data_IF_844198231113
#
_entry.id   IF_844198231113
#
_cell.length_a   1.000
_cell.length_b   1.000
_cell.length_c   1.000
_cell.angle_alpha   90.00
_cell.angle_beta   90.00
_cell.angle_gamma   90.00
#
_symmetry.space_group_name_H-M   'P 1'
#
loop_
_entity.id
_entity.type
_entity.pdbx_description
1 polymer ?
#
# COMPACT_ATOMS: atom_id res chain seq x y z
N UNK A 1 12.04 0.11 -9.65
CA UNK A 1 11.18 0.10 -8.29
C UNK A 1 11.62 0.97 -7.31
N UNK A 2 10.58 1.58 -6.81
CA UNK A 2 10.43 2.37 -5.79
C UNK A 2 10.56 1.63 -4.46
N UNK A 3 8.90 1.07 -4.42
CA UNK A 3 9.06 0.53 -3.13
C UNK A 3 9.65 -1.31 -3.14
N UNK A 4 10.16 -1.87 -2.36
CA UNK A 4 10.78 -2.78 -1.89
C UNK A 4 10.56 -2.69 -0.29
N UNK A 5 10.30 -4.18 -0.15
CA UNK A 5 9.72 -4.82 -1.09
C UNK A 5 8.01 -4.59 -2.10
N UNK A 6 7.87 -4.93 -3.11
CA UNK A 6 6.97 -4.56 -3.91
C UNK A 6 5.01 -5.63 -4.21
N UNK A 7 5.95 -7.18 -3.50
CA UNK A 7 4.56 -8.20 -3.30
C UNK A 7 4.82 -8.91 -2.13
N UNK A 8 3.36 -8.90 -1.37
CA UNK A 8 3.12 -9.29 -0.29
C UNK A 8 1.99 -10.43 -0.54
N UNK A 9 1.74 -11.24 0.33
CA UNK A 9 0.48 -12.16 0.31
C UNK A 9 0.31 -12.22 2.02
N UNK A 10 -1.27 -12.05 1.85
CA UNK A 10 -2.06 -11.83 3.19
C UNK A 10 -3.18 -12.76 3.07
N UNK A 11 -3.75 -13.22 4.15
CA UNK A 11 -4.81 -14.10 3.91
C UNK A 11 -6.01 -13.08 4.52
N UNK A 12 -7.14 -13.55 4.12
CA UNK A 12 -8.38 -13.02 4.49
C UNK A 12 -8.83 -13.18 5.38
N UNK A 13 -9.71 -12.42 6.06
CA UNK A 13 -10.63 -12.15 7.25
C UNK A 13 -9.44 -12.30 8.28
N UNK A 14 -7.79 -12.02 8.34
CA UNK A 14 -6.98 -11.47 8.98
C UNK A 14 -6.74 -9.77 9.00
N UNK A 15 -6.43 -9.36 10.38
CA UNK A 15 -5.89 -8.28 10.42
C UNK A 15 -4.68 -8.17 10.17
N UNK A 16 -4.57 -7.12 8.90
CA UNK A 16 -3.37 -6.42 8.37
C UNK A 16 -3.07 -5.12 8.81
N UNK A 17 -1.73 -5.10 9.25
CA UNK A 17 -1.00 -3.77 9.95
C UNK A 17 0.41 -3.70 8.68
N UNK A 18 0.03 -2.75 7.19
CA UNK A 18 1.04 -2.24 6.36
C UNK A 18 1.85 -1.65 6.74
N UNK A 19 3.17 -1.25 7.24
CA UNK A 19 4.15 -0.83 7.89
C UNK A 19 4.84 0.21 6.57
N UNK A 20 4.81 1.16 6.01
CA UNK A 20 5.96 2.09 5.03
C UNK A 20 6.72 2.84 5.68
N UNK A 21 7.82 2.73 5.66
CA UNK A 21 9.32 3.71 6.25
C UNK A 21 9.84 4.17 4.82
N UNK A 22 9.33 5.82 4.85
CA UNK A 22 9.68 6.17 3.70
C UNK A 22 10.62 7.13 3.85
N UNK A 23 11.92 6.33 2.82
CA UNK A 23 12.87 6.81 2.48
C UNK A 23 13.16 8.36 2.20
N UNK A 24 12.24 8.43 1.39
CA UNK A 24 12.22 9.91 -0.20
C UNK A 24 10.78 10.26 -0.18
N UNK A 25 10.90 11.54 0.11
CA UNK A 25 9.28 12.01 -0.08
C UNK A 25 9.00 11.95 -1.60
N UNK A 26 7.90 11.74 -1.89
CA UNK A 26 6.98 11.66 -3.29
C UNK A 26 7.18 13.02 -3.81
N UNK A 27 7.13 12.93 -5.11
CA UNK A 27 6.73 14.17 -6.13
C UNK A 27 5.95 13.95 -6.65
N UNK A 28 5.49 15.23 -6.82
CA UNK A 28 4.27 14.71 -8.76
C UNK A 28 3.46 13.67 -8.45
N UNK A 29 2.96 13.23 -9.46
CA UNK A 29 1.93 11.69 -9.21
C UNK A 29 2.60 10.55 -8.18
N UNK A 30 4.00 10.43 -7.57
CA UNK A 30 4.26 9.75 -6.52
C UNK A 30 4.40 10.44 -5.77
N UNK A 31 3.85 11.35 -5.09
CA UNK A 31 3.28 11.55 -3.58
C UNK A 31 2.60 11.31 -2.47
N UNK A 32 2.26 10.19 -3.21
CA UNK A 32 1.08 9.53 -2.21
C UNK A 32 1.32 7.69 -2.21
N UNK A 33 0.80 7.51 -1.43
CA UNK A 33 0.58 5.83 -1.29
C UNK A 33 -0.56 5.35 -1.11
N UNK A 34 -1.82 4.28 -1.67
CA UNK A 34 -2.32 3.84 -1.04
C UNK A 34 -3.02 2.75 -1.87
N UNK A 35 -4.21 1.98 -1.04
CA UNK A 35 -4.26 0.30 -1.64
C UNK A 35 -5.76 0.13 -1.98
N UNK A 36 -6.21 0.87 -3.13
CA UNK A 36 -8.02 0.71 -3.22
C UNK A 36 -8.49 -0.76 -3.30
N UNK A 37 -9.07 -0.93 -2.12
CA UNK A 37 -9.73 -2.05 -1.67
C UNK A 37 -9.26 -2.28 -0.40
N UNK A 38 -8.50 -2.36 -0.05
CA UNK A 38 -7.44 -2.35 1.04
C UNK A 38 -7.81 -1.08 2.34
N UNK A 39 -7.24 -0.17 1.89
CA UNK A 39 -6.82 1.13 2.60
C UNK A 39 -7.33 2.26 1.24
N UNK A 40 -8.50 2.63 1.66
CA UNK A 40 -8.79 3.73 0.79
C UNK A 40 -8.25 5.50 0.60
N UNK A 41 -7.91 5.17 1.76
CA UNK A 41 -7.40 6.65 1.89
C UNK A 41 -5.87 6.99 1.52
N UNK A 42 -5.51 8.22 0.39
CA UNK A 42 -4.35 8.39 0.21
C UNK A 42 -3.31 8.93 1.26
N UNK A 43 -2.24 8.39 1.30
CA UNK A 43 -1.29 9.14 2.79
C UNK A 43 0.20 9.57 1.72
N UNK A 44 0.53 11.15 2.15
CA UNK A 44 1.62 11.55 1.90
C UNK A 44 2.92 11.04 1.90
N UNK A 45 3.69 10.95 1.21
CA UNK A 45 4.95 10.14 1.45
C UNK A 45 6.00 11.30 1.81
N UNK A 46 5.51 11.26 3.05
CA UNK A 46 6.84 12.89 3.81
C UNK A 46 8.16 11.88 4.14
N UNK A 47 9.90 12.24 3.42
CA UNK A 47 11.17 11.78 3.57
C UNK A 47 10.98 11.29 5.43
N UNK A 48 11.58 10.36 5.92
CA UNK A 48 11.96 10.05 6.76
C UNK A 48 10.36 9.69 8.30
N UNK A 49 9.53 10.13 7.53
CA UNK A 49 8.37 9.60 7.98
C UNK A 49 8.22 8.09 7.90
N UNK A 50 6.86 7.83 8.63
CA UNK A 50 6.59 6.06 8.81
C UNK A 50 5.05 6.34 8.45
N UNK A 51 4.12 5.47 7.64
CA UNK A 51 2.75 5.89 7.42
C UNK A 51 2.78 4.07 7.97
N UNK A 52 1.25 4.14 8.29
CA UNK A 52 0.87 2.50 9.14
C UNK A 52 -0.48 2.82 8.37
N UNK A 53 -0.79 1.91 7.66
CA UNK A 53 -2.03 1.25 7.17
C UNK A 53 -2.85 0.04 7.85
N UNK A 54 -3.66 0.02 8.41
CA UNK A 54 -4.53 -0.94 9.03
C UNK A 54 -5.80 -1.41 8.30
N UNK A 55 -6.13 -2.63 8.07
CA UNK A 55 -7.12 -3.00 7.41
C UNK A 55 -7.22 -4.72 7.38
N UNK A 56 -8.36 -5.12 7.02
CA UNK A 56 -8.92 -6.45 6.94
C UNK A 56 -9.30 -6.81 6.10
N UNK A 57 -9.07 -7.74 5.29
CA UNK A 57 -9.05 -8.19 3.78
C UNK A 57 -10.15 -9.30 4.10
N UNK A 58 -11.55 -8.63 3.41
CA UNK A 58 -13.28 -9.61 2.74
C UNK A 58 -13.09 -10.32 1.64
N UNK A 59 -12.35 -10.10 1.03
CA UNK A 59 -11.97 -10.70 -0.72
C UNK A 59 -10.69 -10.43 -0.75
N UNK A 60 -10.80 -12.16 -1.58
CA UNK A 60 -9.78 -12.93 -2.15
C UNK A 60 -9.29 -12.01 -3.56
N UNK A 61 -7.99 -11.84 -3.45
CA UNK A 61 -7.48 -11.15 -5.39
C UNK A 61 -6.29 -10.37 -5.06
N UNK A 62 -6.13 -9.87 -5.99
CA UNK A 62 -4.91 -8.88 -6.19
C UNK A 62 -5.13 -7.68 -5.94
N UNK A 63 -4.72 -6.91 -5.13
CA UNK A 63 -4.91 -5.25 -4.61
C UNK A 63 -3.68 -4.61 -4.97
N UNK A 64 -3.76 -3.60 -5.97
CA UNK A 64 -2.23 -3.04 -6.39
C UNK A 64 -2.26 -1.93 -5.07
N UNK A 65 -0.86 -1.72 -4.72
CA UNK A 65 -0.24 -0.37 -4.25
C UNK A 65 -0.42 0.61 -5.17
N UNK A 66 -0.81 1.89 -5.19
CA UNK A 66 -0.76 2.53 -6.26
C UNK A 66 -0.68 4.16 -5.63
N UNK A 67 -0.60 5.29 -6.24
CA UNK A 67 -0.21 6.71 -5.72
C UNK A 67 -2.49 6.98 -5.68
N UNK A 68 -2.27 8.49 -5.45
CA UNK A 68 -3.55 8.77 -5.69
C UNK A 68 -4.57 8.71 -7.25
N UNK A 69 -3.34 8.91 -7.70
CA UNK A 69 -3.75 8.61 -9.51
C UNK A 69 -3.78 7.25 -10.05
N UNK A 70 -3.38 6.09 -9.05
CA UNK A 70 -3.88 4.81 -9.84
C UNK A 70 -2.68 4.12 -10.49
N UNK A 71 -2.01 4.68 -10.19
CA UNK A 71 -0.48 4.51 -10.95
C UNK A 71 0.19 3.02 -10.35
N UNK A 72 0.39 1.88 -10.38
CA UNK A 72 0.38 0.74 -9.66
C UNK A 72 1.96 0.60 -10.14
N UNK A 73 2.26 0.64 -8.24
CA UNK A 73 3.84 0.43 -7.85
C UNK A 73 3.91 -1.05 -6.77
N UNK A 74 3.03 -1.88 -6.72
CA UNK A 74 3.54 -3.13 -6.05
C UNK A 74 1.76 -3.41 -5.58
N UNK A 75 1.65 -4.78 -5.31
CA UNK A 75 0.68 -5.66 -5.09
C UNK A 75 0.65 -6.45 -3.93
N UNK A 76 -0.29 -6.79 -3.29
CA UNK A 76 -0.85 -7.27 -2.17
C UNK A 76 -2.23 -8.48 -2.84
N UNK A 77 -1.16 -9.78 -2.64
CA UNK A 77 -2.04 -10.97 -2.95
C UNK A 77 -3.04 -11.11 -1.77
N UNK A 78 -3.88 -11.15 -1.77
CA UNK A 78 -5.07 -11.74 -0.83
C UNK A 78 -5.60 -13.43 -0.88
N UNK A 79 -4.89 -14.34 -0.23
CA UNK A 79 -5.56 -15.77 -0.22
C UNK A 79 -5.75 -15.89 1.26
N UNK A 80 -6.89 -17.36 0.78
CA UNK A 80 -7.61 -17.73 2.06
C UNK A 80 -6.62 -18.39 3.16
#
# INVERSE_FOLDING_TARGET
>A
NDIVPNRFTVKKGIPVRFEVDVKESGQGCMSTIMVPGLYNQAEYLQGGSKIIMTFTPDKTGDYDITCAMGVPRGVITVTN
#
